data_IF_904991310801
#
_entry.id   IF_904991310801
#
_cell.length_a   1.000
_cell.length_b   1.000
_cell.length_c   1.000
_cell.angle_alpha   90.00
_cell.angle_beta   90.00
_cell.angle_gamma   90.00
#
_symmetry.space_group_name_H-M   'P 1'
#
loop_
_entity.id
_entity.type
_entity.pdbx_description
1 polymer ?
#
# COMPACT_ATOMS: atom_id res chain seq x y z
N UNK A 1 -11.50 39.74 21.90
CA UNK A 1 -10.64 39.61 21.03
C UNK A 1 -11.34 38.94 19.66
N UNK A 2 -11.32 39.04 18.53
CA UNK A 2 -11.75 38.65 17.31
C UNK A 2 -13.79 38.43 17.02
N UNK A 3 -14.12 39.77 15.90
CA UNK A 3 -14.92 39.70 15.61
C UNK A 3 -14.64 38.83 14.01
N UNK A 4 -15.99 38.09 13.65
CA UNK A 4 -15.89 37.98 12.38
C UNK A 4 -16.95 36.93 12.38
N UNK A 5 -18.65 37.15 12.65
CA UNK A 5 -19.61 37.23 11.67
C UNK A 5 -19.42 36.35 10.04
N UNK A 6 -20.05 35.24 10.63
CA UNK A 6 -20.81 34.40 9.76
C UNK A 6 -22.20 35.49 9.01
N UNK A 7 -22.04 35.51 7.24
CA UNK A 7 -23.09 35.76 7.06
C UNK A 7 -23.48 34.95 5.69
N UNK A 8 -24.45 34.63 5.40
CA UNK A 8 -25.51 33.63 4.30
C UNK A 8 -25.56 34.51 2.96
N UNK A 9 -25.09 33.92 1.76
CA UNK A 9 -26.63 33.44 1.18
C UNK A 9 -26.94 34.45 -0.23
N UNK A 10 -26.48 33.95 -1.26
CA UNK A 10 -27.32 34.38 -2.70
C UNK A 10 -27.65 35.84 -2.65
N UNK A 11 -27.55 36.45 -4.20
CA UNK A 11 -28.64 36.52 -4.82
C UNK A 11 -27.62 36.62 -6.46
N UNK A 12 -28.05 36.09 -7.82
CA UNK A 12 -27.90 36.05 -9.33
C UNK A 12 -29.11 36.93 -10.16
N UNK A 13 -28.43 37.93 -10.19
CA UNK A 13 -28.68 38.22 -11.95
C UNK A 13 -27.87 40.00 -12.45
N UNK A 14 -27.81 39.44 -13.49
CA UNK A 14 -27.50 41.04 -14.77
C UNK A 14 -26.65 41.25 -14.74
N UNK A 15 -25.60 41.17 -15.93
CA UNK A 15 -25.27 41.72 -16.64
C UNK A 15 -24.84 40.98 -18.26
N UNK A 16 -26.12 41.07 -19.52
CA UNK A 16 -25.96 40.89 -20.77
C UNK A 16 -26.60 41.98 -21.75
N UNK A 17 -25.32 42.27 -23.04
CA UNK A 17 -25.84 43.20 -24.02
C UNK A 17 -24.24 44.16 -23.95
N UNK A 18 -23.99 44.65 -25.05
CA UNK A 18 -23.55 44.60 -26.84
C UNK A 18 -21.98 44.12 -27.00
N UNK A 19 -22.00 43.02 -28.09
CA UNK A 19 -22.45 43.21 -29.35
C UNK A 19 -21.78 42.03 -30.36
N UNK A 20 -22.72 41.11 -30.97
CA UNK A 20 -22.62 40.82 -32.62
C UNK A 20 -21.66 41.39 -33.38
N UNK A 21 -21.22 41.17 -34.25
CA UNK A 21 -21.77 40.26 -35.19
C UNK A 21 -20.79 38.84 -35.72
N UNK A 22 -21.29 37.79 -36.67
CA UNK A 22 -22.06 37.57 -37.82
C UNK A 22 -22.48 35.92 -37.74
N UNK A 23 -23.82 35.86 -38.12
CA UNK A 23 -23.99 34.62 -38.78
C UNK A 23 -23.45 33.29 -39.36
N UNK A 24 -23.71 31.93 -38.49
CA UNK A 24 -24.95 31.07 -38.94
C UNK A 24 -23.83 30.35 -40.21
N UNK A 25 -24.25 28.71 -40.67
CA UNK A 25 -24.90 28.05 -40.37
C UNK A 25 -24.80 26.26 -39.27
N UNK A 26 -25.90 26.31 -38.82
CA UNK A 26 -26.23 24.65 -38.28
C UNK A 26 -25.62 23.47 -39.02
N UNK A 27 -25.17 22.57 -38.74
CA UNK A 27 -26.10 21.20 -39.09
C UNK A 27 -25.79 20.55 -37.75
N UNK A 28 -26.68 19.54 -36.99
CA UNK A 28 -26.49 18.21 -36.20
C UNK A 28 -26.08 17.45 -37.15
N UNK A 29 -25.30 16.39 -36.31
CA UNK A 29 -25.18 15.05 -36.47
C UNK A 29 -24.22 13.89 -35.55
N UNK A 30 -24.57 13.59 -34.38
CA UNK A 30 -24.58 12.16 -34.63
C UNK A 30 -23.35 11.29 -34.13
N UNK A 31 -23.01 10.89 -33.21
CA UNK A 31 -21.91 10.05 -32.74
C UNK A 31 -22.46 9.09 -33.24
N UNK A 32 -21.46 8.16 -34.14
CA UNK A 32 -21.41 7.11 -34.81
C UNK A 32 -20.46 6.92 -35.44
N UNK A 33 -19.61 5.83 -34.46
CA UNK A 33 -18.51 4.56 -34.74
C UNK A 33 -17.46 4.36 -36.24
N UNK A 34 -16.47 3.41 -35.62
CA UNK A 34 -15.40 2.84 -36.43
C UNK A 34 -15.03 3.17 -37.32
N UNK A 35 -13.60 3.25 -36.88
CA UNK A 35 -12.73 2.73 -38.09
C UNK A 35 -12.25 3.04 -39.42
N UNK A 36 -11.02 2.54 -39.70
CA UNK A 36 -9.39 2.46 -39.37
C UNK A 36 -8.45 2.98 -40.49
N UNK A 37 -7.30 2.76 -40.04
CA UNK A 37 -5.83 2.57 -40.84
C UNK A 37 -6.44 3.51 -42.71
N UNK A 38 -5.24 4.16 -42.61
CA UNK A 38 -3.97 3.91 -43.14
C UNK A 38 -3.34 4.98 -44.02
N UNK A 39 -2.20 5.84 -43.35
CA UNK A 39 -1.09 5.78 -43.62
C UNK A 39 0.01 7.03 -43.07
N UNK A 40 0.83 6.85 -42.44
CA UNK A 40 1.99 7.20 -42.44
C UNK A 40 2.84 8.77 -42.72
N UNK A 41 3.52 9.30 -41.53
CA UNK A 41 4.42 9.57 -41.43
C UNK A 41 4.65 11.65 -41.12
N UNK A 42 5.56 11.51 -40.36
CA UNK A 42 6.16 12.56 -39.68
C UNK A 42 5.04 13.44 -38.36
N UNK A 43 5.09 13.14 -37.53
CA UNK A 43 6.59 13.71 -36.20
C UNK A 43 5.93 12.57 -34.74
N UNK A 44 6.71 12.33 -34.18
CA UNK A 44 6.48 12.13 -32.75
C UNK A 44 6.40 12.73 -31.31
N UNK A 45 5.74 12.45 -30.43
CA UNK A 45 5.28 13.04 -29.38
C UNK A 45 3.67 13.71 -29.23
N UNK A 46 3.14 12.58 -28.71
CA UNK A 46 1.94 12.76 -28.17
C UNK A 46 1.85 12.22 -26.25
N UNK A 47 2.74 12.87 -25.53
CA UNK A 47 2.63 12.44 -24.01
C UNK A 47 1.50 12.16 -23.51
N UNK A 48 0.61 11.14 -23.59
CA UNK A 48 -0.49 10.80 -23.04
C UNK A 48 -0.18 10.25 -21.56
N UNK A 49 -0.05 11.15 -20.79
CA UNK A 49 0.20 11.21 -18.98
C UNK A 49 -0.50 10.25 -18.35
N UNK A 50 -0.79 8.93 -18.06
CA UNK A 50 -1.30 8.35 -16.73
C UNK A 50 -1.10 7.10 -16.12
N UNK A 51 0.32 6.47 -16.93
CA UNK A 51 0.78 5.19 -16.58
C UNK A 51 1.90 5.23 -15.55
N UNK A 52 2.55 6.07 -14.80
CA UNK A 52 3.70 6.13 -14.06
C UNK A 52 3.39 6.09 -12.74
N UNK A 53 2.07 6.54 -12.00
CA UNK A 53 1.56 6.50 -10.41
C UNK A 53 1.92 5.05 -9.99
N UNK A 54 1.97 3.80 -10.49
CA UNK A 54 2.35 2.30 -10.55
C UNK A 54 3.60 1.73 -10.95
N UNK A 55 4.27 2.57 -11.49
CA UNK A 55 5.97 1.91 -11.97
C UNK A 55 6.55 2.11 -10.71
N UNK A 56 6.71 3.36 -10.34
CA UNK A 56 7.74 3.93 -9.02
C UNK A 56 7.03 3.07 -7.96
N UNK A 57 5.89 3.28 -7.39
CA UNK A 57 5.67 1.93 -6.38
C UNK A 57 5.69 0.75 -6.51
N UNK A 58 5.85 -0.12 -8.02
CA UNK A 58 6.19 -1.18 -8.09
C UNK A 58 7.41 -1.71 -8.08
N UNK A 59 8.50 -0.45 -8.48
CA UNK A 59 9.87 -0.62 -8.67
C UNK A 59 10.38 -0.94 -7.28
N UNK A 60 9.70 0.35 -5.88
CA UNK A 60 10.01 0.49 -4.78
C UNK A 60 9.58 -0.48 -3.89
N UNK A 61 8.85 -1.33 -4.07
CA UNK A 61 8.28 -2.74 -3.58
C UNK A 61 9.31 -3.89 -3.99
N UNK A 62 9.76 -3.65 -5.28
CA UNK A 62 10.58 -4.61 -5.49
C UNK A 62 11.85 -4.58 -5.29
N UNK A 63 12.72 -3.95 -5.01
CA UNK A 63 13.72 -3.47 -4.46
C UNK A 63 13.68 -3.75 -2.70
N UNK A 64 12.53 -3.37 -2.38
CA UNK A 64 12.52 -4.21 -0.98
C UNK A 64 12.16 -5.47 -0.76
N UNK A 65 11.71 -6.50 -1.78
CA UNK A 65 11.71 -7.96 -1.88
C UNK A 65 13.28 -7.93 -2.22
N UNK A 66 13.78 -7.69 -2.83
CA UNK A 66 15.51 -8.30 -3.49
C UNK A 66 15.74 -7.96 -2.04
N UNK A 67 16.10 -7.22 -1.06
CA UNK A 67 16.57 -6.88 0.20
C UNK A 67 16.28 -8.09 0.80
N UNK A 68 14.64 -8.59 1.33
CA UNK A 68 14.82 -9.57 2.25
C UNK A 68 15.29 -10.77 1.56
N UNK A 69 14.97 -10.94 -0.07
CA UNK A 69 15.96 -12.21 -0.64
C UNK A 69 17.32 -12.51 -0.07
N UNK A 70 18.09 -11.38 -0.65
CA UNK A 70 19.59 -11.33 -0.06
C UNK A 70 19.57 -11.80 1.57
N UNK A 71 18.65 -11.09 2.32
CA UNK A 71 18.59 -11.78 3.64
C UNK A 71 18.07 -13.59 4.04
N UNK A 72 16.98 -13.82 3.08
CA UNK A 72 17.21 -15.18 2.57
C UNK A 72 17.87 -16.34 2.57
N UNK A 73 18.61 -15.37 1.61
CA UNK A 73 19.84 -16.56 1.33
C UNK A 73 21.05 -16.64 2.06
N UNK A 74 21.02 -15.47 2.80
CA UNK A 74 22.43 -15.75 4.02
C UNK A 74 21.82 -16.74 5.10
N UNK A 75 20.33 -16.99 5.46
CA UNK A 75 20.11 -17.84 6.38
C UNK A 75 19.84 -19.22 5.90
N UNK A 76 20.12 -19.27 4.53
CA UNK A 76 19.91 -21.19 3.81
C UNK A 76 21.77 -21.34 3.88
N UNK A 77 22.23 -20.51 3.76
CA UNK A 77 23.45 -20.78 3.77
C UNK A 77 24.42 -21.04 5.10
N UNK A 78 23.69 -20.50 6.19
CA UNK A 78 24.37 -20.76 7.45
C UNK A 78 24.03 -21.77 8.29
N UNK A 79 25.70 -22.69 8.64
CA UNK A 79 25.47 -23.71 8.78
C UNK A 79 24.82 -23.99 10.36
N UNK A 80 23.96 -22.64 10.73
CA UNK A 80 23.28 -23.18 12.19
C UNK A 80 21.54 -23.44 11.71
N UNK A 81 21.51 -23.33 10.47
CA UNK A 81 19.94 -23.72 10.46
C UNK A 81 20.08 -24.72 9.00
N UNK A 82 20.60 -25.39 9.11
CA UNK A 82 20.82 -26.83 8.08
C UNK A 82 20.08 -27.37 8.10
N UNK A 83 19.60 -28.03 10.04
CA UNK A 83 18.46 -29.16 10.16
C UNK A 83 17.39 -29.12 10.49
N UNK A 84 16.64 -27.19 9.91
CA UNK A 84 15.47 -26.84 9.88
C UNK A 84 15.34 -27.17 8.47
N UNK A 85 13.83 -28.34 8.91
CA UNK A 85 13.15 -28.62 7.72
C UNK A 85 12.39 -27.75 7.04
N UNK A 86 12.13 -27.93 5.34
CA UNK A 86 11.75 -26.76 4.75
C UNK A 86 11.77 -25.42 4.97
N UNK A 87 12.98 -24.78 5.29
CA UNK A 87 13.65 -23.50 5.49
C UNK A 87 13.54 -22.69 4.57
N UNK A 88 13.53 -23.09 3.14
CA UNK A 88 13.26 -21.90 2.46
C UNK A 88 11.62 -21.61 2.04
N UNK A 89 11.09 -22.75 2.28
CA UNK A 89 9.26 -22.28 2.66
C UNK A 89 9.05 -21.89 3.70
N UNK A 90 9.36 -22.10 4.25
CA UNK A 90 9.57 -20.64 5.78
C UNK A 90 9.99 -19.85 5.36
N UNK A 91 11.35 -19.30 4.86
CA UNK A 91 11.88 -18.32 4.81
C UNK A 91 10.88 -17.43 3.68
N UNK A 92 10.52 -18.04 2.84
CA UNK A 92 9.50 -17.73 1.65
C UNK A 92 8.16 -16.95 2.28
N UNK A 93 7.80 -17.63 2.79
CA UNK A 93 6.54 -17.17 4.09
C UNK A 93 6.89 -16.06 4.83
N UNK A 94 7.41 -16.10 5.42
CA UNK A 94 8.36 -14.74 6.77
C UNK A 94 8.46 -14.00 5.60
N UNK A 95 9.09 -13.61 4.78
CA UNK A 95 9.20 -12.62 3.70
C UNK A 95 8.18 -12.36 3.41
N UNK A 96 7.25 -12.48 2.84
CA UNK A 96 5.72 -12.45 2.39
C UNK A 96 4.75 -11.77 3.74
N UNK A 97 5.40 -12.33 4.75
CA UNK A 97 4.46 -11.98 6.06
C UNK A 97 4.95 -10.49 6.61
N UNK A 98 5.85 -10.64 6.05
CA UNK A 98 6.67 -9.23 6.53
C UNK A 98 6.44 -7.71 5.55
N UNK A 99 6.43 -8.32 4.44
CA UNK A 99 6.45 -7.34 3.60
C UNK A 99 5.06 -6.73 3.34
N UNK A 100 4.19 -7.66 4.06
CA UNK A 100 2.69 -7.11 4.64
C UNK A 100 2.15 -5.82 5.22
N UNK A 101 3.09 -5.75 6.10
CA UNK A 101 3.34 -5.13 7.29
C UNK A 101 4.35 -3.74 7.58
N UNK A 102 5.47 -4.25 6.90
CA UNK A 102 6.30 -3.01 6.37
C UNK A 102 5.39 -2.32 5.62
N UNK A 103 4.73 -0.86 6.27
CA UNK A 103 4.26 -0.05 5.69
C UNK A 103 5.11 1.35 5.08
N UNK A 104 6.10 2.07 5.84
CA UNK A 104 6.79 2.99 5.94
C UNK A 104 7.89 3.08 4.53
N UNK A 105 8.00 2.06 3.86
CA UNK A 105 8.98 1.50 2.95
C UNK A 105 10.70 2.18 3.53
N UNK A 106 10.64 2.16 4.95
CA UNK A 106 11.88 2.30 5.69
C UNK A 106 12.65 0.85 5.53
N UNK A 107 12.16 -0.45 5.38
CA UNK A 107 12.78 -1.92 5.64
C UNK A 107 12.50 -2.52 6.95
N UNK A 108 11.60 -1.94 8.20
CA UNK A 108 11.52 -1.66 9.14
C UNK A 108 10.12 -1.52 9.76
N UNK A 109 9.43 -2.52 10.44
CA UNK A 109 8.73 -2.70 11.23
C UNK A 109 8.28 -2.10 12.64
N UNK A 110 8.00 -0.96 12.26
CA UNK A 110 7.78 0.44 13.48
C UNK A 110 6.54 -0.22 14.42
N UNK A 111 6.99 0.97 15.66
CA UNK A 111 5.40 0.54 16.23
C UNK A 111 4.19 0.57 15.45
N UNK A 112 4.22 1.42 14.43
CA UNK A 112 2.71 1.86 13.82
C UNK A 112 2.31 0.29 13.11
N UNK A 113 3.06 0.28 12.32
CA UNK A 113 3.52 -1.16 11.81
C UNK A 113 3.02 -2.25 12.43
N UNK A 114 3.64 -2.56 13.66
CA UNK A 114 3.24 -3.67 14.94
C UNK A 114 1.74 -3.22 15.06
N UNK A 115 1.36 -1.99 15.59
CA UNK A 115 -0.11 -1.32 15.83
C UNK A 115 -0.81 -1.95 14.76
N UNK A 116 -0.74 -1.69 13.79
CA UNK A 116 -1.88 -2.17 12.82
C UNK A 116 -1.96 -3.37 12.52
N UNK A 117 -0.30 -4.04 11.95
CA UNK A 117 -0.72 -5.71 12.05
C UNK A 117 -1.67 -6.48 13.07
N UNK A 118 -1.44 -6.32 14.92
CA UNK A 118 -1.99 -6.57 15.86
C UNK A 118 -3.34 -6.61 15.33
N UNK A 119 -4.01 -5.27 14.65
CA UNK A 119 -5.43 -5.12 14.77
C UNK A 119 -5.80 -5.55 13.38
N UNK A 120 -5.33 -5.72 12.41
CA UNK A 120 -5.52 -7.17 11.41
C UNK A 120 -5.91 -8.18 11.79
N UNK A 121 -4.97 -8.58 13.05
CA UNK A 121 -5.05 -9.84 13.36
C UNK A 121 -6.66 -10.03 14.01
N UNK A 122 -7.17 -9.15 14.61
CA UNK A 122 -8.13 -9.23 15.76
C UNK A 122 -7.49 -9.17 17.20
N UNK A 123 -6.32 -8.93 17.38
CA UNK A 123 -5.72 -9.11 18.82
C UNK A 123 -5.29 -7.68 19.00
N UNK A 124 -5.65 -7.02 18.87
CA UNK A 124 -5.70 -5.32 19.08
C UNK A 124 -4.63 -5.15 20.55
N UNK A 125 -3.80 -4.55 20.80
CA UNK A 125 -2.62 -4.48 21.97
C UNK A 125 -2.57 -2.76 21.94
N UNK A 126 -2.40 -2.52 23.40
CA UNK A 126 -2.24 -1.24 23.59
C UNK A 126 -0.53 -0.96 23.43
N UNK A 127 -0.34 0.89 23.16
CA UNK A 127 0.73 1.08 23.15
C UNK A 127 1.72 0.38 24.35
N UNK A 128 2.12 0.22 25.10
CA UNK A 128 2.95 -0.34 25.84
C UNK A 128 3.23 -1.68 26.11
N UNK A 129 2.20 -2.78 25.33
CA UNK A 129 2.11 -3.97 25.11
C UNK A 129 2.98 -4.32 24.13
N UNK A 130 2.60 -3.08 23.02
CA UNK A 130 3.16 -3.36 21.55
C UNK A 130 5.18 -3.15 21.52
N UNK A 131 4.98 -2.16 22.66
CA UNK A 131 6.36 -1.55 22.94
C UNK A 131 7.32 -2.62 23.66
N UNK A 132 6.62 -3.71 24.80
CA UNK A 132 7.32 -4.41 25.28
C UNK A 132 7.29 -5.71 24.32
N UNK A 133 6.89 -5.76 23.25
CA UNK A 133 6.81 -6.71 21.63
C UNK A 133 7.99 -6.59 21.08
N UNK A 134 8.22 -5.29 20.99
CA UNK A 134 9.29 -5.21 19.92
C UNK A 134 10.70 -5.30 20.47
N UNK A 135 10.42 -4.98 21.95
CA UNK A 135 11.81 -5.06 22.92
C UNK A 135 12.29 -6.60 23.33
N UNK A 136 11.20 -7.21 23.69
CA UNK A 136 11.65 -9.01 23.39
C UNK A 136 11.87 -9.64 22.36
N UNK A 137 11.57 -8.71 20.96
CA UNK A 137 12.11 -9.65 19.62
C UNK A 137 13.35 -8.84 19.54
N UNK A 138 13.54 -7.62 19.47
CA UNK A 138 15.10 -6.80 19.41
C UNK A 138 16.18 -7.07 20.53
N UNK A 139 15.93 -7.82 21.52
CA UNK A 139 16.87 -8.11 22.74
C UNK A 139 16.64 -6.23 23.21
N UNK A 140 16.13 -5.29 22.76
CA UNK A 140 16.25 -3.84 23.79
C UNK A 140 17.13 -3.56 22.53
N UNK A 141 18.24 -3.77 21.77
CA UNK A 141 18.96 -2.95 21.10
C UNK A 141 18.20 -2.28 19.84
N UNK A 142 16.54 -2.32 19.70
CA UNK A 142 16.38 -1.39 18.61
C UNK A 142 14.83 -1.05 19.00
N UNK A 143 14.18 -0.28 18.53
CA UNK A 143 13.01 0.33 18.68
C UNK A 143 11.78 0.00 17.26
N UNK A 144 12.33 -0.79 16.47
CA UNK A 144 11.82 -1.00 15.66
C UNK A 144 12.39 -2.45 15.27
N UNK A 145 11.87 -3.14 14.33
CA UNK A 145 11.60 -4.55 14.24
C UNK A 145 12.53 -4.80 12.80
N UNK A 146 13.79 -5.10 12.74
CA UNK A 146 14.47 -5.54 11.50
C UNK A 146 13.64 -6.66 10.72
N UNK A 147 14.56 -7.38 9.20
CA UNK A 147 13.81 -8.53 9.08
C UNK A 147 14.97 -9.95 9.48
N UNK A 148 15.70 -9.51 9.74
CA UNK A 148 16.57 -10.33 10.27
C UNK A 148 15.97 -10.41 11.97
N UNK A 149 15.98 -10.08 12.54
CA UNK A 149 14.92 -10.25 14.22
C UNK A 149 13.40 -10.66 13.89
N UNK A 150 12.54 -10.28 12.88
CA UNK A 150 11.64 -10.98 12.77
C UNK A 150 11.78 -12.44 12.17
N UNK A 151 13.19 -13.05 11.09
CA UNK A 151 13.39 -14.34 11.25
C UNK A 151 14.07 -15.39 12.33
N UNK A 152 14.80 -14.27 13.25
CA UNK A 152 15.29 -15.02 14.46
C UNK A 152 14.42 -15.27 14.94
N UNK A 153 13.10 -14.28 15.21
CA UNK A 153 12.28 -15.04 16.31
C UNK A 153 11.75 -15.92 16.00
N UNK A 154 11.09 -15.98 14.46
CA UNK A 154 9.96 -17.32 14.18
C UNK A 154 10.60 -18.09 13.99
N UNK A 155 12.56 -18.67 13.71
CA UNK A 155 13.01 -19.66 13.76
C UNK A 155 13.47 -19.98 14.94
N UNK A 156 13.57 -19.39 16.49
CA UNK A 156 13.95 -19.19 17.24
C UNK A 156 13.41 -20.12 18.62
N UNK A 157 13.78 -21.20 19.44
CA UNK A 157 13.19 -21.80 20.42
C UNK A 157 12.66 -20.76 21.42
N UNK A 158 13.23 -19.60 21.24
CA UNK A 158 12.17 -18.52 22.14
C UNK A 158 10.74 -18.49 21.89
N UNK A 159 10.08 -18.29 22.78
CA UNK A 159 8.76 -17.73 22.36
C UNK A 159 8.22 -16.49 23.14
N UNK A 160 7.69 -15.81 21.74
CA UNK A 160 7.74 -14.22 21.77
C UNK A 160 6.02 -14.04 21.51
N UNK A 161 4.75 -13.11 22.25
CA UNK A 161 3.72 -12.59 21.80
C UNK A 161 3.58 -12.87 20.16
N UNK A 162 4.04 -11.98 19.64
CA UNK A 162 4.09 -11.92 18.26
C UNK A 162 3.99 -13.36 17.19
N UNK A 163 5.19 -14.00 17.12
CA UNK A 163 5.28 -15.30 17.35
C UNK A 163 4.16 -15.96 17.28
N UNK A 164 3.57 -15.99 19.05
CA UNK A 164 2.80 -17.12 19.01
C UNK A 164 1.36 -16.08 17.90
N UNK A 165 0.77 -14.93 17.85
CA UNK A 165 -0.33 -14.61 17.37
C UNK A 165 -0.13 -15.08 15.87
N UNK A 166 1.62 -14.97 15.33
CA UNK A 166 1.43 -14.94 13.92
C UNK A 166 1.48 -16.45 13.23
N UNK A 167 1.45 -17.59 14.10
CA UNK A 167 1.41 -18.84 13.95
C UNK A 167 0.05 -19.10 14.19
N UNK A 168 -0.68 -18.59 14.88
CA UNK A 168 -2.10 -18.92 14.87
C UNK A 168 -3.26 -18.55 14.17
N UNK A 169 -3.20 -17.39 13.32
CA UNK A 169 -3.51 -16.85 12.25
C UNK A 169 -3.43 -17.86 11.06
N UNK A 170 -2.41 -18.99 10.77
CA UNK A 170 -2.33 -19.96 9.85
C UNK A 170 -3.09 -21.20 9.95
N UNK A 171 -3.52 -21.32 11.76
CA UNK A 171 -4.80 -21.88 11.30
C UNK A 171 -6.13 -21.47 11.92
N UNK A 172 -6.72 -20.32 11.74
CA UNK A 172 -7.82 -19.78 11.81
C UNK A 172 -7.91 -19.12 10.93
N UNK A 173 -7.26 -18.82 9.63
CA UNK A 173 -8.20 -17.89 8.54
C UNK A 173 -8.39 -18.59 7.63
N UNK A 174 -9.99 -19.26 7.63
CA UNK A 174 -11.01 -18.87 6.60
C UNK A 174 -11.48 -18.16 6.23
N UNK A 175 -11.21 -17.13 6.46
CA UNK A 175 -11.56 -15.76 6.24
C UNK A 175 -11.09 -14.62 4.94
N UNK A 176 -12.75 -14.75 4.39
CA UNK A 176 -11.76 -14.09 2.89
C UNK A 176 -10.81 -13.08 2.60
N UNK A 177 -9.85 -13.38 2.14
CA UNK A 177 -9.15 -12.00 1.00
C UNK A 177 -10.47 -11.29 0.56
N UNK A 178 -10.24 -9.64 0.99
CA UNK A 178 -11.01 -8.48 0.72
C UNK A 178 -10.08 -8.49 -1.01
N UNK A 179 -10.68 -8.52 -1.85
CA UNK A 179 -10.44 -8.21 -3.30
C UNK A 179 -9.30 -6.91 -3.28
N UNK A 180 -7.93 -7.27 -3.51
CA UNK A 180 -7.21 -6.23 -3.98
C UNK A 180 -7.72 -5.74 -5.06
N UNK A 181 -8.41 -4.93 -4.95
CA UNK A 181 -8.98 -3.99 -6.36
C UNK A 181 -8.60 -2.61 -6.00
N UNK A 182 -8.15 -2.01 -7.17
CA UNK A 182 -8.45 -0.30 -7.08
C UNK A 182 -9.53 -0.22 -6.47
N UNK A 183 -9.60 0.77 -5.36
CA UNK A 183 -10.33 1.62 -4.64
C UNK A 183 -11.74 1.87 -5.66
N UNK A 184 -12.63 1.68 -5.36
CA UNK A 184 -13.86 1.83 -6.48
C UNK A 184 -14.46 3.27 -5.91
N UNK A 185 -14.13 4.42 -7.52
CA UNK A 185 -14.09 5.68 -7.50
C UNK A 185 -15.78 6.27 -7.02
N UNK A 186 -15.32 7.00 -5.75
CA UNK A 186 -16.23 7.71 -5.32
C UNK A 186 -16.13 8.96 -6.06
N UNK A 187 -17.80 8.44 -6.73
CA UNK A 187 -18.35 9.64 -7.71
C UNK A 187 -18.95 10.74 -6.57
N UNK A 188 -18.87 12.15 -7.07
CA UNK A 188 -19.47 13.17 -6.69
C UNK A 188 -20.69 13.36 -6.03
N UNK A 189 -21.25 12.43 -6.77
CA UNK A 189 -22.98 12.08 -6.85
C UNK A 189 -23.38 11.13 -5.45
N UNK A 190 -22.24 10.85 -4.52
CA UNK A 190 -22.08 9.80 -3.44
C UNK A 190 -22.08 11.10 -1.93
N UNK A 191 -21.74 12.40 -2.00
CA UNK A 191 -21.48 13.28 -0.62
C UNK A 191 -23.01 14.07 -0.59
N UNK A 192 -23.53 13.53 0.30
CA UNK A 192 -24.89 14.46 1.41
C UNK A 192 -24.52 15.75 0.96
#
# INVERSE_FOLDING_TARGET
MRHALVVCGSLIRHVMATASTKNVPVHAKSITRCCDLWISVITPECRCCSLQRGKAFGLLKEQQRQRLEEVNQEYLEDQKYRDEEDLAEKLESLKNKYAEFDLNDQGDIDLMGLKRMMEKLGVPKTHLELKKMIVEVTGGSSNTINYRDFVKMMLGKRSAVLKLVLIFEDKANGSACKPDGPPPKRDIASLP
#
